data_IF_202354920913
#
_entry.id   IF_202354920913
#
_cell.length_a   1.000
_cell.length_b   1.000
_cell.length_c   1.000
_cell.angle_alpha   90.00
_cell.angle_beta   90.00
_cell.angle_gamma   90.00
#
_symmetry.space_group_name_H-M   'P 1'
#
loop_
_entity.id
_entity.type
_entity.pdbx_description
1 polymer ?
#
# COMPACT_ATOMS: atom_id res chain seq x y z
N UNK A 1 1.78 -10.69 26.70
CA UNK A 1 3.03 -10.74 26.62
C UNK A 1 3.35 -10.67 24.79
N UNK A 2 4.17 -9.45 24.30
CA UNK A 2 4.83 -9.36 23.28
C UNK A 2 6.16 -9.59 22.89
N UNK A 3 6.72 -10.32 22.37
CA UNK A 3 8.03 -9.99 22.20
C UNK A 3 8.73 -10.65 20.54
N UNK A 4 9.91 -9.54 21.30
CA UNK A 4 10.51 -8.88 20.03
C UNK A 4 12.08 -9.45 19.41
N UNK A 5 11.76 -9.55 18.24
CA UNK A 5 13.30 -10.66 17.81
C UNK A 5 14.24 -9.96 16.59
N UNK A 6 15.13 -9.72 16.82
CA UNK A 6 15.95 -9.48 15.71
C UNK A 6 16.78 -10.86 15.37
N UNK A 7 17.52 -10.74 14.05
CA UNK A 7 18.37 -11.37 13.40
C UNK A 7 19.17 -12.69 14.79
N UNK A 8 20.18 -11.58 15.83
CA UNK A 8 20.78 -12.09 16.36
C UNK A 8 20.12 -12.50 17.56
N UNK A 9 18.76 -12.87 17.78
CA UNK A 9 17.70 -13.06 18.89
C UNK A 9 17.02 -12.32 19.63
N UNK A 10 16.09 -12.09 20.77
CA UNK A 10 15.02 -12.07 21.03
C UNK A 10 15.95 -10.82 21.84
N UNK A 11 14.96 -9.43 21.93
CA UNK A 11 15.49 -8.28 22.07
C UNK A 11 14.80 -7.63 23.20
N UNK A 12 13.32 -7.64 22.96
CA UNK A 12 12.28 -6.51 23.50
C UNK A 12 11.31 -7.60 24.44
N UNK A 13 10.44 -7.65 25.30
CA UNK A 13 9.66 -7.85 26.29
C UNK A 13 8.53 -6.76 26.36
N UNK A 14 7.56 -6.82 25.57
CA UNK A 14 6.21 -6.02 26.21
C UNK A 14 5.24 -6.55 26.90
N UNK A 15 5.13 -6.66 28.31
CA UNK A 15 4.24 -7.00 29.09
C UNK A 15 3.11 -6.04 29.47
N UNK A 16 1.77 -6.52 29.51
CA UNK A 16 1.00 -5.64 30.33
C UNK A 16 -0.42 -5.50 29.72
N UNK A 17 -0.90 -6.40 28.50
CA UNK A 17 -1.92 -6.57 27.82
C UNK A 17 -2.19 -8.35 28.75
N UNK A 18 -3.74 -8.08 29.02
CA UNK A 18 -4.14 -8.90 29.64
C UNK A 18 -5.10 -10.06 28.89
N UNK A 19 -5.85 -9.64 27.52
CA UNK A 19 -6.00 -10.20 26.91
C UNK A 19 -5.38 -10.31 25.66
N UNK A 20 -5.20 -11.53 24.46
CA UNK A 20 -4.56 -11.60 23.67
C UNK A 20 -4.92 -10.46 22.64
N UNK A 21 -3.49 -10.32 22.37
CA UNK A 21 -3.53 -9.23 20.90
C UNK A 21 -3.67 -9.86 19.72
N UNK A 22 -4.50 -9.10 19.11
CA UNK A 22 -5.21 -8.92 18.27
C UNK A 22 -4.84 -8.37 16.99
N UNK A 23 -3.68 -6.98 17.38
CA UNK A 23 -3.39 -6.68 16.19
C UNK A 23 -1.84 -5.42 16.75
N UNK A 24 -1.21 -5.41 15.82
CA UNK A 24 -0.41 -4.61 16.02
C UNK A 24 0.22 -3.31 14.62
N UNK A 25 0.52 -2.20 15.60
CA UNK A 25 0.68 -1.23 14.77
C UNK A 25 1.77 -0.43 14.46
N UNK A 26 2.98 -1.27 14.24
CA UNK A 26 4.38 -0.12 14.36
C UNK A 26 4.66 1.05 13.63
N UNK A 27 5.19 2.16 13.87
CA UNK A 27 5.63 2.83 13.60
C UNK A 27 6.39 4.19 13.76
N UNK A 28 7.27 5.36 12.53
CA UNK A 28 8.17 6.20 12.90
C UNK A 28 8.07 7.37 12.96
N UNK A 29 7.86 8.04 14.26
CA UNK A 29 7.89 9.53 13.61
C UNK A 29 8.80 10.51 14.30
N UNK A 30 9.36 11.41 14.08
CA UNK A 30 9.77 12.27 14.50
C UNK A 30 11.42 11.68 15.44
N UNK A 31 11.98 10.46 14.96
CA UNK A 31 13.12 10.00 15.20
C UNK A 31 12.81 8.86 16.41
N UNK A 32 11.62 8.78 16.63
CA UNK A 32 10.95 7.61 17.55
C UNK A 32 10.53 6.58 17.04
N UNK A 33 10.96 5.53 17.35
CA UNK A 33 10.29 3.90 17.22
C UNK A 33 9.39 3.57 18.07
N UNK A 34 7.63 3.22 17.29
CA UNK A 34 6.95 2.74 18.57
C UNK A 34 6.38 2.07 17.99
N UNK A 35 5.07 1.23 19.09
CA UNK A 35 4.00 0.51 18.49
C UNK A 35 3.38 0.65 18.98
N UNK A 36 2.33 0.73 18.45
CA UNK A 36 0.70 0.69 19.26
C UNK A 36 -0.10 -1.19 18.97
N UNK A 37 -0.61 -1.60 20.19
CA UNK A 37 -0.82 -3.08 19.80
C UNK A 37 -3.02 -2.56 20.82
N UNK A 38 -3.25 -3.53 19.91
CA UNK A 38 -4.51 -3.76 20.79
C UNK A 38 -4.72 -5.14 21.04
N UNK A 39 -5.89 -5.24 22.18
CA UNK A 39 -6.50 -6.79 22.51
C UNK A 39 -7.40 -6.81 22.08
N UNK A 40 -8.54 -8.36 22.06
CA UNK A 40 -9.23 -8.98 21.86
C UNK A 40 -10.41 -8.15 22.78
N UNK A 41 -10.15 -7.75 24.37
CA UNK A 41 -11.20 -6.93 24.89
C UNK A 41 -11.26 -5.41 24.63
N UNK A 42 -10.59 -4.72 23.55
CA UNK A 42 -10.44 -3.64 22.58
C UNK A 42 -9.52 -2.72 23.71
N UNK A 43 -8.53 -3.27 24.52
CA UNK A 43 -7.50 -2.79 24.87
C UNK A 43 -6.49 -2.06 23.94
N UNK A 44 -6.06 -0.78 23.71
CA UNK A 44 -5.02 -0.10 23.20
C UNK A 44 -3.94 -0.01 23.72
N UNK A 45 -2.60 -0.14 23.87
CA UNK A 45 -1.29 0.53 24.27
C UNK A 45 -0.21 0.76 23.18
N UNK A 46 0.56 1.39 23.84
CA UNK A 46 1.54 2.13 22.57
C UNK A 46 3.21 1.70 23.50
N UNK A 47 3.87 1.05 23.10
CA UNK A 47 5.34 0.58 23.02
C UNK A 47 6.10 1.42 22.82
N UNK A 48 7.44 1.59 23.29
CA UNK A 48 8.36 2.41 23.11
C UNK A 48 9.78 1.01 23.20
N UNK A 49 10.61 0.71 22.48
CA UNK A 49 11.55 0.32 22.55
C UNK A 49 13.34 0.14 24.14
N UNK A 50 12.43 0.22 24.66
CA UNK A 50 12.75 0.86 26.34
C UNK A 50 12.46 -0.07 27.63
N UNK A 51 11.61 -0.99 27.36
CA UNK A 51 11.50 -1.79 28.43
C UNK A 51 10.41 -1.10 29.75
N UNK A 52 10.46 -0.21 29.35
CA UNK A 52 9.62 0.72 30.65
C UNK A 52 7.89 0.85 30.56
N UNK A 53 7.66 -0.31 29.88
CA UNK A 53 6.15 -0.65 30.03
C UNK A 53 5.38 0.48 29.10
N UNK A 54 3.85 0.08 29.02
CA UNK A 54 2.81 1.00 28.11
C UNK A 54 3.00 2.42 28.35
N UNK A 55 3.13 3.46 27.30
CA UNK A 55 3.56 4.51 27.24
C UNK A 55 1.34 5.25 27.84
N UNK A 56 0.47 4.56 27.01
CA UNK A 56 -1.00 4.54 27.00
C UNK A 56 -1.95 3.31 27.47
N UNK A 57 -2.58 3.84 27.64
CA UNK A 57 -3.70 2.70 27.95
C UNK A 57 -5.34 3.48 27.47
N UNK A 58 -5.61 3.36 26.04
CA UNK A 58 -7.02 3.77 25.40
C UNK A 58 -8.02 2.49 25.15
N UNK A 59 -9.11 2.71 24.94
CA UNK A 59 -10.63 1.77 24.95
C UNK A 59 -10.67 1.90 23.27
N UNK A 60 -10.63 0.98 22.39
CA UNK A 60 -11.06 1.21 21.17
C UNK A 60 -12.70 0.87 21.22
N UNK A 61 -13.15 1.72 20.44
CA UNK A 61 -14.36 1.93 20.16
C UNK A 61 -15.22 0.60 19.76
N UNK A 62 -16.34 0.26 20.99
CA UNK A 62 -17.17 -0.83 20.88
C UNK A 62 -16.78 -1.28 21.82
N UNK A 63 -15.45 -1.84 22.45
CA UNK A 63 -14.25 -2.57 23.76
C UNK A 63 -14.57 -3.92 23.28
N UNK A 64 -13.54 -3.93 22.15
CA UNK A 64 -13.91 -5.37 21.44
C UNK A 64 -12.57 -4.82 20.19
N UNK A 65 -12.49 -6.40 19.71
CA UNK A 65 -11.59 -6.47 18.28
C UNK A 65 -11.45 -5.27 17.62
N UNK A 66 -10.07 -5.14 17.35
CA UNK A 66 -9.71 -4.09 16.59
C UNK A 66 -8.30 -3.85 16.04
N UNK A 67 -8.33 -3.40 14.65
CA UNK A 67 -7.14 -3.56 14.14
C UNK A 67 -6.69 -1.82 14.19
N UNK A 68 -5.81 -1.63 14.20
CA UNK A 68 -4.99 -0.02 13.90
C UNK A 68 -4.23 -0.25 12.53
N UNK A 69 -4.61 0.92 12.13
CA UNK A 69 -3.41 1.20 10.66
C UNK A 69 -3.03 2.82 10.89
N UNK A 70 -1.66 2.93 10.74
CA UNK A 70 -1.51 4.47 10.28
C UNK A 70 -1.95 4.73 8.46
N UNK A 71 -2.49 5.57 7.92
CA UNK A 71 -2.23 6.10 6.98
C UNK A 71 -1.40 5.60 5.71
N UNK A 72 -1.26 5.48 4.97
CA UNK A 72 -0.19 4.81 3.31
C UNK A 72 0.70 6.25 3.24
N UNK A 73 0.68 7.32 3.79
CA UNK A 73 1.55 8.45 4.35
C UNK A 73 2.38 8.46 5.37
N UNK A 74 1.56 8.13 6.15
CA UNK A 74 1.98 8.04 7.50
C UNK A 74 1.50 8.60 8.82
N UNK A 75 0.26 9.81 8.20
CA UNK A 75 0.38 10.72 9.01
C UNK A 75 -1.13 10.78 9.89
N UNK A 76 -1.98 9.82 9.75
CA UNK A 76 -2.82 9.45 10.48
C UNK A 76 -2.93 8.27 11.18
N UNK A 77 -3.40 8.06 12.23
CA UNK A 77 -4.01 7.14 12.69
C UNK A 77 -5.64 6.36 12.68
N UNK A 78 -5.73 4.95 12.36
CA UNK A 78 -7.04 4.82 12.27
C UNK A 78 -7.04 3.48 12.60
N UNK A 79 -8.47 3.52 13.43
CA UNK A 79 -8.58 1.91 13.84
C UNK A 79 -10.03 1.39 13.27
N UNK A 80 -10.04 0.07 13.23
CA UNK A 80 -11.60 -0.36 12.43
C UNK A 80 -12.10 -1.90 13.24
N UNK A 81 -12.89 -1.59 13.51
CA UNK A 81 -13.33 -3.19 14.68
C UNK A 81 -14.62 -3.10 14.45
N UNK A 82 -15.16 -4.21 15.07
CA UNK A 82 -16.65 -5.02 15.75
C UNK A 82 -16.79 -5.00 17.09
N UNK A 83 -17.88 -4.39 17.66
CA UNK A 83 -17.99 -4.47 19.02
C UNK A 83 -18.75 -6.38 19.20
N UNK A 84 -19.10 -6.35 20.04
CA UNK A 84 -19.57 -7.79 20.85
C UNK A 84 -20.47 -8.05 20.39
N UNK A 85 -21.47 -7.18 20.03
CA UNK A 85 -22.88 -7.43 19.32
C UNK A 85 -22.83 -7.05 18.00
N UNK A 86 -21.47 -6.95 17.21
CA UNK A 86 -21.48 -6.62 15.42
C UNK A 86 -21.57 -5.52 15.35
N UNK A 87 -21.39 -4.58 16.01
CA UNK A 87 -21.11 -3.01 15.43
C UNK A 87 -20.34 -3.01 14.86
N UNK A 88 -19.94 -2.83 13.55
CA UNK A 88 -18.77 -2.30 12.99
C UNK A 88 -17.98 -0.70 13.43
N UNK A 89 -17.14 -0.23 13.59
CA UNK A 89 -16.62 1.12 14.05
C UNK A 89 -15.23 1.37 13.16
N UNK A 90 -14.88 2.74 12.49
CA UNK A 90 -13.81 3.08 11.59
C UNK A 90 -13.79 4.32 12.41
N UNK A 91 -12.94 5.00 13.01
CA UNK A 91 -12.55 5.87 13.48
C UNK A 91 -10.91 6.59 12.90
N UNK A 92 -10.34 8.12 13.70
CA UNK A 92 -9.26 8.09 13.02
C UNK A 92 -9.42 9.13 14.39
N UNK A 93 -7.68 9.00 15.14
CA UNK A 93 -7.54 9.13 16.87
C UNK A 93 -6.41 10.12 16.56
N UNK A 94 -6.90 11.21 17.23
CA UNK A 94 -5.85 12.27 17.46
C UNK A 94 -4.66 11.39 18.57
N UNK A 95 -3.37 11.29 18.37
CA UNK A 95 -2.46 10.93 18.95
C UNK A 95 -1.61 11.48 19.86
N UNK A 96 -1.82 12.67 20.00
CA UNK A 96 -1.22 13.56 20.89
C UNK A 96 -2.25 13.84 21.90
N UNK A 97 -3.51 13.63 22.04
CA UNK A 97 -4.50 14.21 22.79
C UNK A 97 -4.90 12.39 23.00
N UNK A 98 -4.74 11.67 22.71
CA UNK A 98 -5.30 9.88 22.87
C UNK A 98 -6.81 10.19 22.71
N UNK A 99 -7.43 10.95 22.10
CA UNK A 99 -8.91 11.10 22.05
C UNK A 99 -9.07 10.99 20.20
N UNK A 100 -11.00 10.64 20.56
CA UNK A 100 -11.11 10.17 18.59
C UNK A 100 -11.28 11.39 18.14
N UNK A 101 -10.48 11.34 16.97
CA UNK A 101 -10.70 12.67 16.20
C UNK A 101 -11.93 12.95 15.46
N UNK A 102 -12.15 11.63 14.83
CA UNK A 102 -13.40 11.06 13.44
C UNK A 102 -13.85 10.08 13.55
N UNK A 103 -15.63 9.71 13.54
CA UNK A 103 -15.87 8.89 13.36
C UNK A 103 -16.62 8.51 12.24
N UNK A 104 -16.34 7.42 11.43
CA UNK A 104 -16.75 7.38 10.03
C UNK A 104 -18.16 6.47 10.40
N UNK A 105 -19.47 7.33 9.12
CA UNK A 105 -20.77 6.90 9.31
C UNK A 105 -20.64 6.14 8.01
N UNK A 106 -21.87 5.19 7.95
CA UNK A 106 -22.11 4.55 6.98
C UNK A 106 -22.17 2.62 7.26
N UNK A 107 -21.50 2.57 8.54
CA UNK A 107 -21.23 0.86 9.11
C UNK A 107 -23.20 0.48 9.58
N UNK A 108 -23.82 -0.66 9.22
CA UNK A 108 -24.95 -1.10 9.59
C UNK A 108 -24.39 -2.01 10.62
N UNK A 109 -25.45 -2.49 11.79
CA UNK A 109 -25.53 -3.20 12.74
C UNK A 109 -25.53 -4.46 11.79
N UNK A 110 -24.25 -5.90 11.93
CA UNK A 110 -24.82 -6.87 11.54
C UNK A 110 -23.01 -7.73 11.27
N UNK A 111 -22.02 -6.81 11.50
CA UNK A 111 -20.81 -7.56 11.18
C UNK A 111 -20.42 -9.25 12.01
N UNK A 112 -19.78 -10.12 11.45
CA UNK A 112 -19.69 -11.01 12.30
C UNK A 112 -18.68 -11.50 12.74
N UNK A 113 -17.63 -10.93 11.70
CA UNK A 113 -16.16 -10.85 11.66
C UNK A 113 -15.72 -9.21 11.36
N UNK A 114 -14.27 -9.24 12.12
CA UNK A 114 -13.80 -7.95 12.63
C UNK A 114 -13.30 -7.20 11.09
N UNK A 115 -14.16 -6.15 10.64
CA UNK A 115 -13.62 -5.29 9.48
C UNK A 115 -12.62 -4.91 9.10
N UNK A 116 -12.02 -5.30 8.16
CA UNK A 116 -10.72 -5.11 7.79
C UNK A 116 -10.52 -3.20 6.48
N UNK A 117 -9.67 -2.67 6.98
CA UNK A 117 -9.59 -1.61 5.95
C UNK A 117 -8.24 -1.33 5.55
N UNK A 118 -8.35 -0.46 4.30
CA UNK A 118 -7.28 -0.21 3.95
C UNK A 118 -6.72 1.42 3.78
N UNK A 119 -6.03 1.96 3.76
CA UNK A 119 -5.69 3.38 2.84
C UNK A 119 -4.99 3.81 2.05
N UNK A 120 -4.87 4.87 0.95
CA UNK A 120 -4.21 5.27 -0.15
C UNK A 120 -3.64 6.42 0.54
N UNK A 121 -2.36 6.57 -0.40
CA UNK A 121 -1.63 8.31 0.32
C UNK A 121 -2.66 9.15 -0.28
N UNK A 122 -3.50 8.86 -1.53
CA UNK A 122 -4.58 9.91 -2.07
C UNK A 122 -5.78 10.53 -1.22
N UNK A 123 -5.07 10.06 -0.04
CA UNK A 123 -6.24 10.61 1.20
C UNK A 123 -7.75 9.99 1.38
N UNK A 124 -7.90 8.67 0.31
CA UNK A 124 -9.17 7.60 0.36
C UNK A 124 -8.92 6.49 1.28
N UNK A 125 -9.95 5.73 1.93
CA UNK A 125 -10.20 5.18 3.13
C UNK A 125 -11.10 3.77 2.22
N UNK A 126 -11.20 2.90 2.51
CA UNK A 126 -11.57 1.39 1.89
C UNK A 126 -12.03 0.63 3.13
N UNK A 127 -13.15 0.32 3.34
CA UNK A 127 -13.33 -1.20 4.57
C UNK A 127 -14.33 -2.12 3.95
N UNK A 128 -14.02 -3.50 4.49
CA UNK A 128 -14.39 -4.61 3.88
C UNK A 128 -15.97 -4.91 4.77
N UNK A 129 -17.12 -4.82 4.52
CA UNK A 129 -18.36 -5.26 5.39
C UNK A 129 -19.69 -5.12 4.97
N UNK A 130 -20.47 -6.34 5.13
CA UNK A 130 -21.84 -6.54 4.67
C UNK A 130 -21.59 -7.32 2.82
N UNK A 131 -20.61 -7.88 2.82
CA UNK A 131 -20.77 -8.09 1.79
C UNK A 131 -20.19 -7.35 0.32
N UNK A 132 -20.14 -6.07 1.02
CA UNK A 132 -19.82 -4.73 0.02
C UNK A 132 -17.81 -3.90 0.41
N UNK A 133 -17.94 -3.42 -0.34
CA UNK A 133 -16.65 -2.60 0.01
C UNK A 133 -16.65 -1.14 -0.12
N UNK A 134 -16.77 -0.56 1.14
CA UNK A 134 -17.32 1.26 1.38
C UNK A 134 -16.00 2.31 1.54
N UNK A 135 -16.18 3.03 0.99
CA UNK A 135 -15.12 4.25 0.63
C UNK A 135 -15.53 5.35 0.93
N UNK A 136 -14.96 6.06 2.05
CA UNK A 136 -14.21 8.00 2.19
C UNK A 136 -13.41 8.07 1.80
N UNK A 137 -13.68 9.68 1.21
CA UNK A 137 -12.61 10.71 1.76
C UNK A 137 -12.05 11.27 3.39
N UNK A 138 -11.27 10.61 3.27
CA UNK A 138 -10.48 11.17 4.34
C UNK A 138 -10.95 11.95 5.78
N UNK A 139 -10.99 13.22 4.91
CA UNK A 139 -11.71 14.20 5.60
C UNK A 139 -13.62 14.42 5.66
N UNK A 140 -13.76 13.61 5.10
CA UNK A 140 -15.63 13.39 5.35
C UNK A 140 -15.84 11.91 6.01
N UNK A 141 -16.43 12.72 7.11
CA UNK A 141 -16.84 11.35 7.77
C UNK A 141 -18.18 10.69 7.30
N UNK A 142 -18.96 10.95 6.18
CA UNK A 142 -20.03 10.07 5.33
C UNK A 142 -19.43 9.62 4.21
N UNK A 143 -19.92 8.22 4.28
CA UNK A 143 -19.72 7.18 3.47
C UNK A 143 -19.89 8.25 2.30
N UNK A 144 -19.01 7.94 0.99
CA UNK A 144 -19.06 8.68 0.02
C UNK A 144 -19.78 7.52 -1.04
N UNK A 145 -19.20 6.19 -0.71
CA UNK A 145 -19.93 4.91 -1.93
C UNK A 145 -19.76 3.52 -1.28
N UNK A 146 -20.50 2.43 -2.07
CA UNK A 146 -20.50 1.11 -1.41
C UNK A 146 -20.35 0.59 -2.59
N UNK A 147 -19.84 -0.43 -2.99
CA UNK A 147 -19.64 -1.03 -4.57
C UNK A 147 -19.66 -2.75 -3.77
N UNK A 148 -20.54 -3.96 -4.31
CA UNK A 148 -20.21 -5.41 -4.55
C UNK A 148 -19.33 -5.97 -5.12
N UNK A 149 -18.98 -5.42 -6.48
CA UNK A 149 -17.48 -5.33 -7.03
C UNK A 149 -18.01 -6.65 -7.72
N UNK A 150 -19.95 -6.81 -8.41
CA UNK A 150 -20.24 -7.69 -9.37
C UNK A 150 -20.52 -8.99 -8.47
N UNK A 151 -20.58 -8.56 -7.29
CA UNK A 151 -21.08 -9.74 -6.50
C UNK A 151 -19.98 -10.50 -5.80
N UNK A 152 -19.85 -11.63 -5.15
CA UNK A 152 -19.31 -12.60 -4.35
C UNK A 152 -18.32 -12.44 -3.77
N UNK A 153 -18.49 -11.30 -2.99
CA UNK A 153 -17.86 -11.30 -1.69
C UNK A 153 -18.40 -11.61 -0.24
N UNK A 154 -17.42 -12.03 0.13
CA UNK A 154 -17.58 -12.95 1.36
C UNK A 154 -18.68 -11.54 2.63
N UNK A 155 -18.74 -11.73 3.77
CA UNK A 155 -19.45 -10.80 4.60
C UNK A 155 -18.42 -9.91 4.86
N UNK A 156 -17.43 -9.82 5.61
CA UNK A 156 -16.21 -9.34 5.64
C UNK A 156 -14.95 -9.57 4.72
N UNK A 157 -15.32 -8.59 3.76
CA UNK A 157 -13.79 -8.78 2.42
C UNK A 157 -12.98 -8.36 2.98
N UNK A 158 -11.49 -9.17 3.01
CA UNK A 158 -10.16 -8.70 3.21
C UNK A 158 -9.64 -7.49 2.27
N UNK A 159 -9.46 -6.08 2.21
CA UNK A 159 -8.94 -5.53 1.50
C UNK A 159 -7.23 -5.14 1.30
N UNK A 160 -6.69 -4.76 0.30
CA UNK A 160 -5.47 -4.08 0.46
C UNK A 160 -5.03 -3.50 -0.78
N UNK A 161 -4.76 -1.81 -0.85
CA UNK A 161 -4.52 -1.14 -1.57
C UNK A 161 -3.15 -1.86 -2.15
N UNK A 162 -2.58 -1.51 -3.41
CA UNK A 162 -0.86 -0.85 -3.84
C UNK A 162 -0.68 0.01 -3.44
N UNK A 163 0.94 -0.37 -3.44
CA UNK A 163 1.37 1.34 -2.85
C UNK A 163 1.01 2.55 -3.53
N UNK A 164 0.86 2.46 -4.73
CA UNK A 164 0.35 3.84 -5.45
C UNK A 164 -1.52 4.49 -5.21
N UNK A 165 -1.80 3.25 -4.76
CA UNK A 165 -3.42 3.67 -4.35
C UNK A 165 -4.16 3.58 -5.45
N UNK A 166 -3.67 2.90 -6.51
CA UNK A 166 -4.63 2.47 -8.11
C UNK A 166 -5.07 1.27 -7.98
N UNK A 167 -5.09 0.38 -7.22
CA UNK A 167 -5.33 -0.49 -7.17
C UNK A 167 -6.14 -1.27 -6.04
N UNK A 168 -6.86 -2.30 -6.12
CA UNK A 168 -7.72 -2.92 -4.73
C UNK A 168 -7.49 -4.15 -5.02
N UNK A 169 -7.13 -5.34 -4.15
CA UNK A 169 -6.87 -6.13 -4.06
C UNK A 169 -7.99 -6.35 -3.31
N UNK A 170 -9.01 -7.78 -3.76
CA UNK A 170 -10.57 -8.24 -2.78
C UNK A 170 -10.66 -9.42 -2.57
N UNK A 171 -10.95 -10.14 -1.24
CA UNK A 171 -10.82 -11.68 -1.61
C UNK A 171 -12.68 -11.74 -1.64
N UNK A 172 -13.00 -13.03 -2.70
CA UNK A 172 -13.74 -13.51 -2.65
C UNK A 172 -14.45 -14.38 -1.51
N UNK A 173 -15.83 -14.97 -1.38
CA UNK A 173 -16.52 -16.08 -0.93
C UNK A 173 -15.80 -17.36 -1.32
N UNK A 174 -15.75 -17.43 -2.71
CA UNK A 174 -15.10 -18.83 -3.15
C UNK A 174 -13.61 -18.89 -2.75
N UNK A 175 -13.00 -17.99 -1.95
CA UNK A 175 -11.91 -17.76 -1.26
C UNK A 175 -10.43 -17.34 -2.66
N UNK A 176 -11.19 -16.61 -3.77
CA UNK A 176 -10.30 -16.32 -4.52
C UNK A 176 -10.27 -14.97 -4.48
N UNK A 177 -9.41 -14.08 -5.33
CA UNK A 177 -9.47 -12.37 -5.03
C UNK A 177 -9.86 -12.14 -6.50
N UNK A 178 -10.38 -10.84 -6.21
CA UNK A 178 -10.68 -9.52 -7.47
C UNK A 178 -9.86 -8.71 -7.32
N UNK A 179 -9.32 -8.34 -8.33
CA UNK A 179 -8.45 -6.62 -8.62
C UNK A 179 -9.57 -5.96 -8.97
N UNK A 180 -9.12 -4.48 -8.22
CA UNK A 180 -10.07 -3.52 -8.39
C UNK A 180 -9.23 -1.98 -9.23
N UNK A 181 -9.65 -1.39 -10.21
CA UNK A 181 -8.76 -0.39 -10.63
C UNK A 181 -10.11 0.87 -10.23
N UNK A 182 -9.05 1.62 -8.86
CA UNK A 182 -9.75 3.03 -8.95
C UNK A 182 -9.77 3.83 -9.93
N UNK A 183 -10.94 5.04 -9.75
CA UNK A 183 -11.18 6.34 -10.94
C UNK A 183 -9.46 6.84 -11.11
N UNK A 184 -8.98 6.98 -10.30
CA UNK A 184 -7.55 7.56 -9.97
C UNK A 184 -6.32 6.29 -10.86
N UNK A 185 -6.96 5.39 -10.57
CA UNK A 185 -6.05 4.09 -11.05
C UNK A 185 -6.40 4.06 -12.26
N UNK A 186 -7.44 3.93 -13.05
CA UNK A 186 -7.75 4.15 -14.05
C UNK A 186 -7.29 5.20 -15.13
N UNK A 187 -6.94 6.39 -14.34
CA UNK A 187 -6.50 7.45 -15.18
C UNK A 187 -5.19 7.71 -14.87
N UNK A 188 -4.73 6.91 -13.86
CA UNK A 188 -2.92 6.80 -13.65
C UNK A 188 -2.54 5.68 -15.13
N UNK A 189 -3.08 4.43 -15.24
CA UNK A 189 -3.17 3.53 -16.01
C UNK A 189 -2.96 3.99 -17.63
N UNK A 190 -4.10 5.35 -18.00
CA UNK A 190 -4.33 5.54 -19.21
C UNK A 190 -3.33 6.64 -19.36
N UNK A 191 -2.39 7.18 -18.21
CA UNK A 191 -1.47 8.01 -18.40
C UNK A 191 -0.17 7.48 -18.30
N UNK A 192 -0.05 6.54 -17.86
CA UNK A 192 0.98 5.49 -18.54
C UNK A 192 0.98 4.95 -19.62
N UNK A 193 -0.19 4.27 -20.27
CA UNK A 193 -0.25 4.11 -21.47
C UNK A 193 -0.41 4.79 -22.75
N UNK A 194 -0.80 6.15 -22.49
CA UNK A 194 -0.18 7.15 -23.35
C UNK A 194 1.26 7.73 -23.55
N UNK A 195 1.94 7.79 -22.64
CA UNK A 195 3.21 7.69 -22.77
C UNK A 195 3.79 6.42 -23.04
N UNK A 196 3.90 5.28 -22.85
CA UNK A 196 4.12 3.89 -23.70
C UNK A 196 3.79 4.28 -25.02
N UNK A 197 2.58 4.85 -25.91
CA UNK A 197 2.77 5.02 -26.97
C UNK A 197 3.37 5.77 -27.06
N UNK A 198 3.53 6.91 -26.99
CA UNK A 198 4.61 8.35 -27.22
C UNK A 198 5.93 7.70 -27.66
N UNK A 199 6.81 6.69 -27.01
CA UNK A 199 7.46 6.37 -27.37
C UNK A 199 7.52 5.10 -28.24
N UNK A 200 6.70 4.44 -28.80
CA UNK A 200 6.72 3.89 -30.01
C UNK A 200 6.45 4.34 -31.41
N UNK A 201 6.01 5.47 -30.87
CA UNK A 201 6.10 6.45 -32.60
C UNK A 201 7.00 7.32 -32.30
N UNK A 202 8.30 6.82 -32.72
CA UNK A 202 9.30 7.73 -33.42
C UNK A 202 8.70 7.94 -34.92
N UNK A 203 8.95 8.76 -35.23
CA UNK A 203 8.71 9.13 -36.87
C UNK A 203 9.58 8.76 -37.74
N UNK A 204 8.98 7.81 -38.39
CA UNK A 204 8.53 7.22 -39.71
C UNK A 204 9.78 8.56 -40.92
N UNK A 205 10.61 8.38 -41.32
CA UNK A 205 10.98 9.40 -42.20
C UNK A 205 9.85 9.74 -43.46
N UNK A 206 9.61 10.62 -44.53
CA UNK A 206 9.16 9.62 -45.30
C UNK A 206 9.98 9.80 -46.66
N UNK A 207 9.61 8.30 -46.85
CA UNK A 207 10.24 7.67 -48.08
C UNK A 207 9.73 8.91 -49.27
N UNK A 208 11.01 9.18 -50.14
CA UNK A 208 10.79 10.32 -51.01
C UNK A 208 10.82 9.25 -52.27
N UNK A 209 10.09 8.78 -53.09
CA UNK A 209 10.50 7.79 -54.27
C UNK A 209 10.66 8.89 -55.34
N UNK A 210 12.25 8.40 -56.21
CA UNK A 210 12.36 8.60 -57.50
C UNK A 210 13.59 7.36 -57.90
N UNK A 211 12.96 6.74 -58.80
CA UNK A 211 14.03 5.90 -59.46
C UNK A 211 15.25 6.26 -60.55
N UNK A 212 16.35 6.38 -60.50
CA UNK A 212 17.61 6.10 -61.36
C UNK A 212 18.69 5.18 -61.79
N UNK A 213 18.68 4.97 -62.72
CA UNK A 213 19.67 3.49 -63.96
C UNK A 213 20.60 3.87 -63.75
N UNK A 214 21.89 2.78 -63.33
CA UNK A 214 23.05 2.98 -64.21
C UNK A 214 23.89 3.61 -64.56
N UNK A 215 25.27 3.87 -64.25
CA UNK A 215 26.04 2.56 -64.59
C UNK A 215 27.86 3.57 -64.18
N UNK A 216 29.06 2.48 -64.09
CA UNK A 216 29.93 2.25 -64.12
C UNK A 216 31.09 2.48 -62.54
N UNK A 217 31.53 1.14 -62.46
CA UNK A 217 33.44 1.39 -62.50
C UNK A 217 33.80 2.37 -61.76
N UNK A 218 34.82 1.87 -60.91
CA UNK A 218 35.81 2.50 -60.12
C UNK A 218 36.49 2.23 -58.52
N UNK A 219 37.69 1.21 -58.60
CA UNK A 219 38.92 1.19 -57.67
C UNK A 219 38.89 1.93 -56.29
N UNK A 220 38.88 0.82 -55.39
CA UNK A 220 40.10 0.89 -54.53
C UNK A 220 40.81 2.06 -53.87
N UNK A 221 40.95 2.63 -52.59
CA UNK A 221 41.83 2.33 -51.62
C UNK A 221 41.68 2.58 -50.06
N UNK A 222 41.82 1.69 -49.18
CA UNK A 222 42.57 1.68 -47.77
C UNK A 222 42.90 3.33 -47.43
N UNK A 223 42.62 3.59 -46.15
CA UNK A 223 43.62 3.12 -45.25
C UNK A 223 42.82 3.78 -43.51
N UNK A 224 43.39 2.67 -42.61
CA UNK A 224 42.75 2.94 -41.22
C UNK A 224 43.64 3.73 -40.46
N UNK A 225 42.62 4.41 -39.14
CA UNK A 225 43.32 3.61 -37.58
C UNK A 225 43.77 5.62 -36.90
N UNK A 226 43.36 5.60 -35.52
CA UNK A 226 43.92 6.33 -34.99
C UNK A 226 43.01 6.98 -33.63
N UNK A 227 43.40 6.03 -32.56
CA UNK A 227 42.44 6.18 -31.22
C UNK A 227 43.04 7.17 -30.28
N UNK A 228 41.79 7.86 -30.18
CA UNK A 228 42.38 8.51 -28.03
C UNK A 228 42.85 9.52 -27.85
N UNK A 229 42.44 10.47 -27.07
CA UNK A 229 41.39 10.40 -25.76
C UNK A 229 42.31 11.89 -24.95
N UNK A 230 40.90 12.38 -24.30
CA UNK A 230 41.12 12.80 -22.71
C UNK A 230 41.94 14.38 -22.95
N UNK A 231 41.27 15.14 -22.25
CA UNK A 231 40.18 15.80 -20.95
C UNK A 231 40.77 16.98 -20.71
N UNK A 232 39.84 17.45 -19.57
CA UNK A 232 40.31 18.86 -18.51
C UNK A 232 39.41 20.38 -19.08
N UNK A 233 39.24 21.23 -18.59
CA UNK A 233 38.57 21.45 -17.06
C UNK A 233 38.49 22.71 -16.93
N UNK A 234 37.87 23.88 -16.18
CA UNK A 234 37.51 24.91 -15.80
C UNK A 234 36.11 25.24 -15.28
N UNK A 235 35.36 25.16 -14.29
CA UNK A 235 35.25 26.40 -13.37
C UNK A 235 35.01 27.84 -13.70
N UNK A 236 33.66 28.27 -12.58
CA UNK A 236 34.01 29.61 -11.94
C UNK A 236 32.85 29.80 -11.29
N UNK A 237 32.55 30.40 -10.47
CA UNK A 237 31.70 30.20 -9.17
C UNK A 237 31.20 32.58 -8.79
N UNK A 238 30.25 32.21 -8.76
CA UNK A 238 29.31 33.48 -8.17
C UNK A 238 30.03 34.90 -7.68
N UNK A 239 29.66 36.36 -7.38
CA UNK A 239 28.95 36.62 -5.67
C UNK A 239 28.07 37.38 -5.71
N UNK A 240 27.55 37.52 -4.46
CA UNK A 240 26.67 38.60 -3.55
C UNK A 240 26.60 39.91 -3.23
N UNK A 241 25.94 40.83 -3.10
CA UNK A 241 25.45 41.30 -1.61
C UNK A 241 25.05 43.03 -1.57
N UNK A 242 24.33 43.39 -1.47
CA UNK A 242 23.98 44.22 -0.39
C UNK A 242 23.30 45.99 -0.01
N UNK A 243 22.72 46.43 0.04
CA UNK A 243 22.19 47.36 0.93
C UNK A 243 22.54 49.54 0.92
N UNK A 244 21.72 50.56 0.75
CA UNK A 244 21.72 51.50 1.79
C UNK A 244 21.66 53.20 1.47
N UNK A 245 20.32 53.20 1.02
CA UNK A 245 19.78 54.79 1.46
C UNK A 245 20.51 56.01 0.97
N UNK A 246 20.22 57.36 1.12
CA UNK A 246 19.16 58.21 1.62
C UNK A 246 18.63 59.25 0.34
N UNK A 247 17.55 60.00 0.19
CA UNK A 247 17.05 61.79 -0.39
C UNK A 247 16.65 62.19 -1.47
N UNK A 248 15.60 62.89 -1.92
CA UNK A 248 14.77 63.83 -1.15
C UNK A 248 13.95 63.99 -2.42
N UNK A 249 12.49 63.94 -1.99
CA UNK A 249 11.42 64.61 -2.97
C UNK A 249 11.39 65.78 -3.61
N UNK A 250 10.72 65.51 -5.22
CA UNK A 250 9.31 66.65 -4.94
C UNK A 250 8.54 66.22 -5.80
N UNK A 251 7.04 66.97 -5.80
CA UNK A 251 5.78 65.58 -5.68
C UNK A 251 4.78 66.30 -7.37
N UNK A 252 3.86 65.28 -7.35
CA UNK A 252 2.69 65.98 -8.26
C UNK A 252 2.27 64.27 -9.00
N UNK A 253 0.70 64.23 -7.87
CA UNK A 253 -0.19 63.39 -8.52
C UNK A 253 -0.25 62.19 -9.01
N UNK A 254 -0.57 60.87 -7.97
CA UNK A 254 -1.69 59.97 -8.49
C UNK A 254 -2.25 60.02 -6.95
N UNK A 255 -3.50 60.19 -6.78
CA UNK A 255 -4.32 59.74 -5.49
C UNK A 255 -4.29 57.84 -5.13
N UNK A 256 -3.87 57.91 -4.48
CA UNK A 256 -4.25 56.41 -3.44
C UNK A 256 -5.14 56.39 -2.78
N UNK A 257 -6.23 55.55 -2.79
CA UNK A 257 -7.12 54.60 -2.04
C UNK A 257 -6.46 53.41 -1.58
N UNK A 258 -5.95 53.81 -0.65
CA UNK A 258 -5.45 52.34 0.65
C UNK A 258 -6.75 51.18 -0.08
N UNK A 259 -6.44 49.71 -0.22
CA UNK A 259 -6.90 48.89 0.19
C UNK A 259 -6.93 47.97 1.40
N UNK A 260 -7.97 47.89 1.81
CA UNK A 260 -7.83 47.01 3.13
C UNK A 260 -7.31 45.17 2.59
N UNK A 261 -7.29 45.34 3.11
CA UNK A 261 -6.44 43.70 3.32
C UNK A 261 -7.86 43.00 3.39
N UNK A 262 -8.47 41.89 2.21
CA UNK A 262 -9.23 41.46 1.86
C UNK A 262 -8.60 39.63 1.97
N UNK A 263 -9.02 38.90 3.24
CA UNK A 263 -8.93 37.38 3.02
C UNK A 263 -9.18 36.86 1.78
N UNK A 264 -8.22 37.35 1.04
CA UNK A 264 -8.29 36.06 -0.03
C UNK A 264 -7.47 34.52 0.27
N UNK A 265 -8.64 34.13 1.30
CA UNK A 265 -8.20 32.52 1.38
C UNK A 265 -8.77 32.05 0.30
N UNK A 266 -7.47 31.89 -0.69
CA UNK A 266 -7.43 31.41 -1.96
C UNK A 266 -8.41 29.64 -2.02
N UNK A 267 -9.49 30.02 -3.01
CA UNK A 267 -10.39 29.10 -2.47
C UNK A 267 -10.04 27.42 -3.31
N UNK A 268 -9.36 26.88 -2.10
CA UNK A 268 -9.44 25.75 -2.42
C UNK A 268 -10.57 24.83 -2.82
N UNK A 269 -10.43 24.99 -4.56
CA UNK A 269 -11.45 24.38 -5.67
C UNK A 269 -11.86 22.92 -4.65
N UNK A 270 -12.80 22.90 -4.27
CA UNK A 270 -13.58 22.07 -3.72
C UNK A 270 -13.25 20.94 -5.20
N UNK A 271 -12.61 19.90 -4.69
CA UNK A 271 -12.73 18.91 -5.88
C UNK A 271 -13.98 18.25 -5.73
N UNK A 272 -15.37 18.48 -6.77
CA UNK A 272 -16.16 17.92 -6.64
C UNK A 272 -15.74 16.78 -7.31
N UNK A 273 -16.24 15.46 -6.30
CA UNK A 273 -16.08 14.19 -6.70
C UNK A 273 -16.40 13.74 -7.43
N UNK A 274 -15.94 13.43 -9.11
CA UNK A 274 -15.97 12.54 -9.95
C UNK A 274 -15.80 11.25 -9.72
N UNK A 275 -15.57 10.85 -8.42
CA UNK A 275 -15.70 9.44 -7.65
C UNK A 275 -16.49 8.46 -7.89
N UNK A 276 -16.53 7.75 -8.87
CA UNK A 276 -16.76 6.20 -8.58
C UNK A 276 -18.33 6.33 -9.23
N UNK A 277 -18.21 6.33 -10.80
CA UNK A 277 -19.38 5.24 -11.01
C UNK A 277 -19.10 3.96 -10.35
N UNK A 278 -19.92 2.80 -10.35
CA UNK A 278 -19.44 1.55 -10.18
C UNK A 278 -19.45 0.87 -11.75
N UNK A 279 -19.73 1.92 -12.50
CA UNK A 279 -19.79 1.57 -14.26
C UNK A 279 -17.81 1.17 -14.70
N UNK A 280 -17.25 1.82 -13.49
CA UNK A 280 -15.61 2.40 -14.00
C UNK A 280 -15.01 0.77 -13.29
N UNK A 281 -15.34 0.18 -12.45
CA UNK A 281 -14.51 -0.39 -11.47
C UNK A 281 -14.20 -1.78 -12.65
N UNK A 282 -13.45 -2.21 -13.09
CA UNK A 282 -12.78 -3.53 -13.27
C UNK A 282 -12.36 -4.49 -12.70
N UNK A 283 -13.07 -5.79 -12.40
CA UNK A 283 -12.86 -6.44 -11.81
C UNK A 283 -12.12 -7.93 -12.24
N UNK A 284 -10.86 -8.33 -11.75
CA UNK A 284 -9.99 -9.65 -12.51
C UNK A 284 -10.27 -10.89 -11.08
N UNK A 285 -10.60 -11.56 -11.36
CA UNK A 285 -10.44 -12.93 -10.66
C UNK A 285 -9.65 -13.45 -11.29
N UNK A 286 -8.41 -13.82 -10.42
CA UNK A 286 -6.70 -14.53 -9.86
C UNK A 286 -7.48 -16.00 -10.23
N UNK A 287 -6.69 -16.91 -10.88
CA UNK A 287 -6.75 -17.99 -11.44
C UNK A 287 -6.06 -18.99 -10.25
N UNK A 288 -6.80 -19.95 -9.44
CA UNK A 288 -6.93 -20.90 -8.62
C UNK A 288 -7.59 -22.50 -9.06
N UNK A 289 -6.50 -23.08 -8.84
CA UNK A 289 -6.96 -24.79 -9.61
C UNK A 289 -6.29 -25.67 -8.23
N UNK A 290 -6.04 -25.26 -7.14
CA UNK A 290 -6.00 -26.27 -6.11
C UNK A 290 -6.32 -25.74 -4.52
N UNK A 291 -7.26 -26.98 -3.78
CA UNK A 291 -7.52 -26.86 -2.56
C UNK A 291 -7.45 -25.63 -1.74
N UNK A 292 -8.40 -24.90 -1.80
CA UNK A 292 -9.03 -23.38 -1.61
C UNK A 292 -9.20 -22.93 0.04
N UNK A 293 -8.06 -23.38 0.59
CA UNK A 293 -7.89 -22.29 2.05
C UNK A 293 -8.58 -20.66 1.95
N UNK A 294 -9.14 -20.29 2.84
CA UNK A 294 -9.82 -19.17 2.98
C UNK A 294 -8.42 -18.28 3.24
N UNK A 295 -8.74 -17.03 2.17
CA UNK A 295 -7.40 -15.82 2.34
C UNK A 295 -7.46 -15.17 3.37
N UNK A 296 -6.46 -14.90 4.66
CA UNK A 296 -6.27 -14.78 5.64
C UNK A 296 -5.46 -13.36 6.05
N UNK A 297 -4.88 -13.16 4.62
CA UNK A 297 -3.54 -11.77 4.13
C UNK A 297 -3.40 -11.88 2.98
N UNK A 298 -3.44 -10.06 2.69
CA UNK A 298 -2.64 -9.93 1.08
C UNK A 298 -1.60 -8.68 1.64
N UNK A 299 -1.00 -8.76 0.19
CA UNK A 299 0.39 -7.75 0.25
C UNK A 299 0.50 -7.93 -1.18
N UNK A 300 0.53 -6.57 -2.01
CA UNK A 300 1.63 -6.66 -2.66
C UNK A 300 3.04 -5.92 -2.12
N UNK A 301 3.63 -6.75 -3.33
CA UNK A 301 4.61 -5.99 -3.73
C UNK A 301 5.34 -4.96 -3.60
N UNK A 302 6.12 -4.27 -3.12
CA UNK A 302 6.70 -3.18 -3.25
C UNK A 302 7.34 -2.26 -4.24
N UNK A 303 7.43 -3.12 -5.47
CA UNK A 303 7.63 -2.98 -6.92
C UNK A 303 6.52 -2.89 -7.65
N UNK A 304 5.24 -3.32 -7.00
CA UNK A 304 3.76 -3.28 -7.95
C UNK A 304 3.79 -4.49 -9.00
N UNK A 305 4.40 -4.98 -8.59
CA UNK A 305 4.64 -6.45 -9.81
C UNK A 305 3.96 -7.72 -9.27
N UNK A 306 3.52 -7.92 -8.12
CA UNK A 306 3.33 -9.47 -7.64
C UNK A 306 2.11 -9.10 -6.84
N UNK A 307 1.36 -9.75 -6.16
CA UNK A 307 0.19 -9.95 -5.11
C UNK A 307 0.13 -11.25 -4.31
N UNK A 308 0.69 -10.87 -3.41
CA UNK A 308 1.09 -12.19 -2.09
C UNK A 308 -0.47 -12.71 -1.35
N UNK A 309 -0.57 -13.44 -1.23
CA UNK A 309 -1.74 -14.12 -0.24
C UNK A 309 -1.69 -15.29 0.51
N UNK A 310 -1.94 -15.04 1.82
CA UNK A 310 -1.51 -16.95 2.64
C UNK A 310 -2.68 -16.49 3.08
N UNK A 311 -3.05 -18.10 3.00
CA UNK A 311 -4.85 -18.58 3.17
C UNK A 311 -4.34 -19.62 4.61
N UNK A 312 -5.56 -19.66 5.00
CA UNK A 312 -5.84 -20.19 5.93
C UNK A 312 -5.45 -21.56 6.51
N UNK A 313 -5.03 -22.40 5.38
CA UNK A 313 -4.09 -23.76 5.47
C UNK A 313 -2.42 -23.48 5.20
N UNK A 314 -2.09 -22.37 5.79
CA UNK A 314 -0.84 -22.00 5.67
C UNK A 314 -0.16 -22.06 4.60
N UNK A 315 -0.69 -22.00 3.39
CA UNK A 315 -0.20 -21.82 1.80
C UNK A 315 -0.01 -20.70 1.72
N UNK A 316 0.98 -20.18 0.74
CA UNK A 316 1.29 -18.92 0.16
C UNK A 316 1.43 -19.45 -1.26
N UNK A 317 0.02 -18.17 -1.88
CA UNK A 317 0.31 -17.94 -3.18
C UNK A 317 0.61 -16.60 -3.60
N UNK A 318 1.93 -16.66 -4.97
CA UNK A 318 1.99 -15.38 -5.42
C UNK A 318 1.66 -15.40 -6.67
N UNK A 319 0.95 -14.34 -7.45
CA UNK A 319 0.46 -13.98 -8.35
C UNK A 319 1.66 -12.51 -8.86
N UNK A 320 2.02 -13.04 -10.36
CA UNK A 320 2.85 -12.03 -10.72
C UNK A 320 2.48 -11.38 -11.67
N UNK A 321 2.31 -10.30 -12.15
CA UNK A 321 2.24 -9.78 -13.64
C UNK A 321 3.45 -9.72 -14.44
N UNK A 322 3.54 -10.46 -15.45
CA UNK A 322 4.70 -10.08 -16.45
C UNK A 322 4.50 -8.89 -17.80
N UNK A 323 5.95 -8.61 -18.38
CA UNK A 323 6.44 -8.12 -18.96
C UNK A 323 5.45 -8.53 -20.28
N UNK A 324 4.71 -7.86 -21.10
CA UNK A 324 4.12 -8.37 -22.46
C UNK A 324 3.52 -7.07 -23.40
N UNK A 325 3.40 -7.36 -24.59
CA UNK A 325 3.15 -5.83 -25.46
C UNK A 325 2.02 -5.30 -24.96
N UNK A 326 0.83 -6.40 -24.13
CA UNK A 326 -0.13 -5.36 -23.64
C UNK A 326 -0.48 -5.28 -22.10
N UNK A 327 1.10 -5.55 -21.93
CA UNK A 327 1.71 -4.74 -20.14
C UNK A 327 3.03 -4.57 -20.29
N UNK A 328 3.70 -3.74 -20.82
CA UNK A 328 5.07 -3.02 -20.98
C UNK A 328 5.85 -2.77 -19.44
N UNK A 329 5.08 -2.45 -18.47
CA UNK A 329 5.10 -2.42 -17.45
C UNK A 329 5.76 -3.63 -16.50
N UNK A 330 5.09 -4.37 -16.79
CA UNK A 330 4.88 -5.47 -15.87
C UNK A 330 4.18 -5.50 -14.61
N UNK A 331 3.91 -4.01 -14.29
CA UNK A 331 3.39 -4.02 -13.15
C UNK A 331 1.55 -4.99 -12.77
N UNK A 332 1.48 -4.67 -12.09
CA UNK A 332 -0.33 -4.80 -11.18
C UNK A 332 -1.10 -3.86 -12.34
N UNK A 333 -2.21 -4.65 -12.80
CA UNK A 333 -3.16 -4.22 -13.62
C UNK A 333 -4.45 -5.28 -13.15
N UNK A 334 -5.54 -4.42 -13.25
CA UNK A 334 -6.62 -5.00 -13.19
C UNK A 334 -7.29 -5.20 -14.81
N UNK A 335 -6.75 -5.08 -16.16
CA UNK A 335 -7.10 -5.70 -17.63
C UNK A 335 -5.92 -6.86 -17.75
N UNK A 336 -4.82 -6.91 -17.24
CA UNK A 336 -4.35 -7.98 -17.55
C UNK A 336 -4.41 -8.96 -16.35
N UNK A 337 -4.84 -10.74 -16.53
CA UNK A 337 -4.23 -11.29 -15.69
C UNK A 337 -3.06 -11.77 -15.25
N UNK A 338 -2.62 -11.65 -13.99
CA UNK A 338 -1.08 -12.17 -13.69
C UNK A 338 -1.31 -13.67 -13.84
N UNK A 339 0.10 -14.49 -13.83
CA UNK A 339 -0.07 -15.88 -13.66
C UNK A 339 0.50 -15.67 -12.03
N UNK A 340 -0.03 -16.97 -11.40
CA UNK A 340 0.53 -17.86 -10.45
C UNK A 340 1.94 -18.36 -10.61
N UNK A 341 2.69 -17.78 -9.76
CA UNK A 341 4.31 -18.09 -10.10
C UNK A 341 4.43 -19.15 -8.52
N UNK A 342 5.30 -19.89 -9.44
CA UNK A 342 5.61 -21.27 -8.55
C UNK A 342 7.45 -21.20 -9.20
N UNK A 343 8.37 -21.34 -8.02
CA UNK A 343 9.88 -21.53 -8.49
C UNK A 343 9.62 -22.99 -9.37
N UNK A 344 10.94 -23.03 -10.29
CA UNK A 344 10.91 -24.46 -10.81
C UNK A 344 11.33 -25.51 -10.25
N UNK A 345 11.56 -25.19 -8.64
CA UNK A 345 11.18 -26.15 -8.25
C UNK A 345 10.35 -26.71 -7.61
N UNK A 346 9.36 -26.23 -7.88
CA UNK A 346 7.73 -26.85 -7.35
C UNK A 346 7.69 -26.89 -5.91
N UNK A 347 8.77 -26.10 -5.43
CA UNK A 347 8.57 -26.57 -3.98
C UNK A 347 7.63 -25.07 -3.37
N UNK A 348 6.11 -25.34 -2.50
CA UNK A 348 5.24 -24.38 -2.35
C UNK A 348 5.97 -24.20 -0.51
N UNK A 349 5.55 -22.44 -0.97
CA UNK A 349 5.78 -21.44 0.35
C UNK A 349 4.73 -21.61 1.41
N UNK A 350 4.79 -22.76 2.44
CA UNK A 350 3.88 -23.15 3.28
C UNK A 350 4.53 -22.79 4.77
N UNK A 351 3.73 -22.20 5.93
CA UNK A 351 4.11 -21.95 7.16
C UNK A 351 3.74 -23.69 7.75
N UNK A 352 4.74 -23.44 8.50
CA UNK A 352 4.41 -24.19 10.24
C UNK A 352 3.20 -23.97 10.45
N UNK A 353 2.29 -24.95 11.29
CA UNK A 353 1.11 -24.83 11.74
C UNK A 353 1.11 -25.20 13.19
N UNK A 354 0.38 -25.03 13.83
CA UNK A 354 0.41 -25.91 15.25
C UNK A 354 -1.04 -26.76 15.32
N UNK A 355 -0.78 -28.15 15.49
CA UNK A 355 -1.57 -28.98 14.95
C UNK A 355 -2.42 -29.36 16.22
N UNK A 356 -2.21 -28.55 17.44
CA UNK A 356 -3.18 -28.08 18.69
C UNK A 356 -4.10 -27.45 18.22
N UNK A 357 -3.87 -26.45 17.70
CA UNK A 357 -5.07 -25.34 17.42
C UNK A 357 -5.75 -25.60 16.00
N UNK A 358 -6.91 -25.22 15.81
CA UNK A 358 -7.80 -24.96 14.57
C UNK A 358 -6.85 -23.91 14.17
N UNK A 359 -6.66 -24.04 12.43
CA UNK A 359 -6.37 -22.89 11.77
C UNK A 359 -7.58 -21.49 11.68
N UNK A 360 -7.98 -21.66 12.44
CA UNK A 360 -8.96 -20.41 12.44
C UNK A 360 -8.81 -19.45 13.87
N UNK A 361 -8.28 -20.42 14.74
CA UNK A 361 -7.87 -19.26 16.02
C UNK A 361 -5.88 -18.85 15.77
N UNK A 362 -5.68 -19.48 14.70
CA UNK A 362 -4.18 -19.04 14.78
C UNK A 362 -3.98 -18.10 14.25
N UNK A 363 -3.41 -17.25 14.57
CA UNK A 363 -2.94 -15.60 14.49
C UNK A 363 -2.01 -15.57 12.70
N UNK A 364 -2.29 -15.79 12.44
CA UNK A 364 -1.59 -15.15 10.98
C UNK A 364 -1.14 -13.88 10.01
N UNK A 365 0.39 -13.72 9.68
CA UNK A 365 0.77 -12.43 9.61
C UNK A 365 1.96 -12.56 8.49
N UNK A 366 2.13 -11.85 7.74
CA UNK A 366 2.86 -11.50 6.57
C UNK A 366 3.33 -10.51 6.95
N UNK A 367 4.73 -10.02 6.55
CA UNK A 367 5.63 -9.17 5.67
C UNK A 367 6.83 -9.26 4.54
N UNK A 368 6.88 -8.21 4.00
CA UNK A 368 7.71 -8.02 2.60
C UNK A 368 8.87 -7.14 3.48
N UNK A 369 9.81 -7.68 3.02
CA UNK A 369 11.36 -7.18 2.80
C UNK A 369 11.25 -5.83 2.07
N UNK A 370 12.07 -4.80 2.27
CA UNK A 370 11.94 -3.61 1.28
C UNK A 370 12.05 -3.99 -0.16
N UNK A 371 13.00 -5.06 -0.56
CA UNK A 371 13.61 -5.46 -1.64
C UNK A 371 12.75 -6.44 -2.08
N UNK A 372 11.22 -6.62 -1.81
CA UNK A 372 10.77 -7.63 -1.97
C UNK A 372 11.46 -9.06 -2.13
N UNK A 373 12.43 -9.59 -1.69
CA UNK A 373 13.54 -10.66 -2.03
C UNK A 373 13.00 -11.49 -1.16
N UNK A 374 12.44 -11.37 0.27
CA UNK A 374 12.29 -11.97 1.52
C UNK A 374 10.47 -11.67 1.90
N UNK A 375 10.12 -13.19 2.53
CA UNK A 375 8.91 -12.75 3.00
C UNK A 375 8.93 -13.19 4.57
N UNK A 376 8.59 -12.22 5.78
CA UNK A 376 8.75 -13.12 6.71
C UNK A 376 7.49 -13.20 7.34
N UNK A 377 6.62 -14.62 7.73
CA UNK A 377 5.35 -15.00 7.58
C UNK A 377 5.37 -15.95 8.91
N UNK A 378 3.77 -16.19 9.05
CA UNK A 378 3.70 -16.99 10.55
C UNK A 378 2.20 -17.50 9.91
N UNK A 379 2.04 -18.35 10.78
CA UNK A 379 0.53 -19.35 10.77
C UNK A 379 0.24 -19.84 12.33
N UNK A 380 0.43 -19.37 13.12
CA UNK A 380 0.27 -20.20 14.72
C UNK A 380 1.70 -21.66 14.85
N UNK A 381 2.14 -21.81 13.78
CA UNK A 381 3.56 -22.04 14.61
C UNK A 381 4.56 -21.26 14.14
N UNK A 382 5.58 -21.90 14.54
CA UNK A 382 7.16 -21.56 14.09
C UNK A 382 6.98 -20.02 12.68
N UNK A 383 7.32 -18.82 13.30
CA UNK A 383 7.82 -17.59 12.40
C UNK A 383 8.79 -17.96 11.44
N UNK A 384 8.93 -17.83 9.89
CA UNK A 384 9.63 -18.45 8.78
C UNK A 384 9.55 -17.03 8.11
N UNK A 385 11.09 -16.97 7.63
CA UNK A 385 12.08 -16.06 6.98
C UNK A 385 11.92 -17.17 5.48
N UNK A 386 11.31 -16.88 4.12
CA UNK A 386 11.31 -17.47 3.20
C UNK A 386 12.28 -16.68 2.20
N UNK A 387 12.66 -17.07 1.35
CA UNK A 387 13.45 -16.36 -0.09
C UNK A 387 12.19 -16.45 -1.32
N UNK A 388 11.80 -15.33 -1.69
CA UNK A 388 10.36 -14.95 -2.99
C UNK A 388 11.02 -15.74 -3.87
N UNK A 389 12.17 -15.89 -3.97
CA UNK A 389 12.60 -16.38 -5.66
C UNK A 389 12.84 -18.03 -5.51
N UNK A 390 12.82 -18.83 -4.25
CA UNK A 390 12.80 -19.92 -4.23
C UNK A 390 12.08 -21.06 -3.47
N UNK A 391 10.86 -20.18 -2.48
CA UNK A 391 10.11 -20.81 -1.57
C UNK A 391 11.25 -21.17 -1.01
N UNK A 392 12.48 -21.17 -0.60
CA UNK A 392 12.78 -21.74 0.46
C UNK A 392 12.91 -21.05 1.82
N UNK A 393 12.74 -21.97 2.87
CA UNK A 393 13.06 -21.23 4.21
C UNK A 393 14.23 -20.97 4.73
N UNK A 394 14.89 -19.71 4.86
CA UNK A 394 16.35 -19.07 5.11
C UNK A 394 16.64 -18.98 6.52
N UNK A 395 15.21 -19.42 7.47
CA UNK A 395 15.23 -19.00 8.88
C UNK A 395 14.13 -19.62 9.66
N UNK A 396 14.20 -20.30 10.71
CA UNK A 396 12.81 -19.90 11.63
C UNK A 396 13.30 -19.41 12.74
N UNK A 397 12.30 -18.75 13.25
CA UNK A 397 12.20 -17.77 14.64
C UNK A 397 11.13 -18.64 15.74
N UNK A 398 12.03 -18.89 16.77
CA UNK A 398 10.91 -20.08 17.85
C UNK A 398 9.21 -19.15 17.91
N UNK A 399 8.61 -20.70 18.30
CA UNK A 399 6.77 -20.58 18.20
C UNK A 399 7.04 -19.70 19.35
N UNK A 400 5.99 -18.45 19.82
CA UNK A 400 5.59 -17.95 21.43
C UNK A 400 5.65 -19.01 22.10
N UNK A 401 6.01 -18.85 23.52
CA UNK A 401 6.08 -19.53 24.42
C UNK A 401 3.87 -19.14 24.68
N UNK A 402 3.63 -20.93 25.33
CA UNK A 402 2.36 -21.03 25.47
C UNK A 402 1.74 -19.66 25.85
N UNK A 403 0.73 -19.01 26.25
CA UNK A 403 -0.26 -17.88 27.06
C UNK A 403 -0.86 -19.09 28.34
N UNK A 404 0.27 -18.24 29.06
CA UNK A 404 -0.17 -19.06 30.58
C UNK A 404 -1.66 -18.70 31.06
#
# INVERSE_FOLDING_TARGET
>A
RLHFYNVGGRQYIFEGHEAPVYSLCPHYKENIQFIFSTAIDGKIKAWLYDSLGSRVDYDAPGLWCTMMAYSADGTRLFSCGTSKEGESHLVEWNESEGSIKRTYLGFRKRSLEVVQFDTTRSHFLAAGDEFQIKFWDMDNTNMLTAVDADGGLPASPRLRFNKEGSLLAVTTSDNGIKILASSDGLRLIRMLESRAIDKSRSPSEPINSKPLIVNALGSVANVSSGLASSLERSDRIQPAVSIGNLGTMDNSRLVDVKPRISDDTDKLKSWKSDIVDSSQLKALRLPDSIVAGKVVRLIYTNSGMALLALASNAVHKLWKWQRSERNLSGKATASNAPQLWQPPSGTPMTNDINESKPAEESAACIALSKNDSYVMSASGGKVSLFNMMTFKVMTTFMSPPPTL
#
